data_IF_656472304800
#
_entry.id   IF_656472304800
#
_cell.length_a   1.000
_cell.length_b   1.000
_cell.length_c   1.000
_cell.angle_alpha   90.00
_cell.angle_beta   90.00
_cell.angle_gamma   90.00
#
_symmetry.space_group_name_H-M   'P 1'
#
loop_
_entity.id
_entity.type
_entity.pdbx_description
1 polymer ?
#
# COMPACT_ATOMS: atom_id res chain seq x y z
N UNK A 1 17.25 -9.81 -57.54
CA UNK A 1 17.71 -9.29 -56.25
C UNK A 1 16.30 -8.58 -55.45
N UNK A 2 15.52 -9.29 -54.67
CA UNK A 2 14.60 -8.71 -54.05
C UNK A 2 14.94 -8.59 -52.67
N UNK A 3 14.90 -7.54 -52.26
CA UNK A 3 14.99 -6.98 -50.66
C UNK A 3 14.30 -7.62 -49.81
N UNK A 4 14.17 -8.10 -48.98
CA UNK A 4 12.85 -8.80 -48.23
C UNK A 4 13.33 -7.64 -47.08
N UNK A 5 12.03 -7.07 -46.78
CA UNK A 5 11.70 -6.01 -45.45
C UNK A 5 11.59 -6.83 -44.46
N UNK A 6 12.38 -7.28 -43.47
CA UNK A 6 12.24 -7.33 -42.01
C UNK A 6 11.70 -6.46 -41.54
N UNK A 7 10.24 -6.31 -41.59
CA UNK A 7 9.44 -5.92 -40.19
C UNK A 7 9.89 -6.26 -38.57
N UNK A 8 10.78 -5.65 -38.29
CA UNK A 8 10.72 -6.62 -36.51
C UNK A 8 8.93 -5.59 -35.88
N UNK A 9 8.60 -6.80 -35.69
CA UNK A 9 7.29 -6.51 -35.20
C UNK A 9 7.76 -6.41 -33.76
N UNK A 10 7.89 -5.39 -33.24
CA UNK A 10 8.15 -5.03 -31.77
C UNK A 10 6.88 -5.75 -31.13
N UNK A 11 6.57 -6.91 -31.25
CA UNK A 11 5.20 -6.74 -29.66
C UNK A 11 5.38 -6.12 -28.03
N UNK A 12 5.09 -4.68 -28.36
CA UNK A 12 4.80 -4.67 -27.12
C UNK A 12 4.23 -4.98 -26.00
N UNK A 13 5.05 -5.96 -25.37
CA UNK A 13 4.83 -6.63 -24.21
C UNK A 13 3.87 -5.23 -22.95
N UNK A 14 3.18 -5.40 -23.13
CA UNK A 14 1.93 -4.49 -21.96
C UNK A 14 2.33 -5.35 -21.02
N UNK A 15 3.01 -4.34 -19.90
CA UNK A 15 3.21 -5.37 -18.55
C UNK A 15 2.50 -5.16 -17.62
N UNK A 16 1.34 -5.70 -18.24
CA UNK A 16 -0.15 -5.45 -17.17
C UNK A 16 -0.19 -6.63 -16.07
N UNK A 17 -0.31 -5.63 -14.71
CA UNK A 17 -0.58 -6.19 -13.30
C UNK A 17 -0.79 -5.47 -12.30
N UNK A 18 -1.57 -5.92 -11.46
CA UNK A 18 -1.72 -5.48 -10.43
C UNK A 18 -1.23 -5.46 -9.04
N UNK A 19 -1.39 -4.57 -7.96
CA UNK A 19 -1.22 -5.06 -7.03
C UNK A 19 -2.04 -5.17 -6.13
N UNK A 20 -1.54 -6.42 -4.96
CA UNK A 20 -2.66 -6.85 -4.45
C UNK A 20 -2.18 -7.06 -2.94
N UNK A 21 -3.91 -7.05 -1.86
CA UNK A 21 -3.40 -7.08 -0.47
C UNK A 21 -4.80 -8.12 -0.39
N UNK A 22 -4.75 -9.57 0.03
CA UNK A 22 -5.58 -10.54 0.56
C UNK A 22 -5.61 -10.83 2.14
N UNK A 23 -6.64 -10.17 2.41
CA UNK A 23 -6.83 -10.59 3.98
C UNK A 23 -7.81 -11.51 4.46
N UNK A 24 -7.87 -12.37 5.31
CA UNK A 24 -8.39 -13.55 5.79
C UNK A 24 -9.00 -13.08 6.95
N UNK A 25 -9.99 -12.92 7.66
CA UNK A 25 -10.09 -12.45 8.99
C UNK A 25 -10.95 -13.44 9.61
N UNK A 26 -10.55 -14.45 10.61
CA UNK A 26 -11.46 -15.55 10.48
C UNK A 26 -12.10 -15.34 12.19
N UNK A 27 -13.12 -15.86 12.38
CA UNK A 27 -14.00 -15.56 13.27
C UNK A 27 -13.52 -15.75 14.81
N UNK A 28 -12.67 -16.45 15.25
CA UNK A 28 -11.45 -16.08 16.14
C UNK A 28 -10.84 -14.95 16.44
N UNK A 29 -11.04 -13.99 15.42
CA UNK A 29 -10.28 -12.93 14.97
C UNK A 29 -9.00 -12.94 14.41
N UNK A 30 -8.32 -14.22 14.80
CA UNK A 30 -7.11 -13.92 13.54
C UNK A 30 -7.20 -13.59 12.44
N UNK A 31 -5.75 -13.14 11.43
CA UNK A 31 -5.55 -12.46 10.36
C UNK A 31 -4.38 -13.03 9.95
N UNK A 32 -4.88 -13.96 8.54
CA UNK A 32 -3.71 -14.17 7.56
C UNK A 32 -3.89 -13.18 7.02
N UNK A 33 -2.80 -12.55 6.17
CA UNK A 33 -2.56 -11.70 5.36
C UNK A 33 -1.30 -12.18 3.93
N UNK A 34 -2.00 -12.13 2.73
CA UNK A 34 -1.16 -12.01 1.72
C UNK A 34 -1.21 -10.61 0.77
N UNK A 35 0.02 -10.09 0.51
CA UNK A 35 0.14 -8.82 -0.17
C UNK A 35 1.33 -8.84 -0.88
N UNK A 36 0.97 -8.58 -2.38
CA UNK A 36 1.56 -8.22 -3.38
C UNK A 36 2.49 -6.79 -3.73
N UNK A 37 3.32 -5.98 -3.61
CA UNK A 37 4.24 -4.62 -3.72
C UNK A 37 3.23 -3.40 -2.61
N UNK A 38 1.87 -3.95 -1.99
CA UNK A 38 1.26 -3.33 -1.49
C UNK A 38 2.06 -3.55 -0.04
N UNK A 39 1.83 -2.15 1.13
CA UNK A 39 2.34 -2.44 2.64
C UNK A 39 0.85 -2.34 3.08
N UNK A 40 0.70 -3.22 4.41
CA UNK A 40 -0.18 -2.90 5.48
C UNK A 40 0.60 -2.57 6.22
N UNK A 41 -0.22 -1.04 7.07
CA UNK A 41 0.14 -0.70 8.42
C UNK A 41 -0.73 -1.74 9.17
N UNK A 42 -0.15 -1.51 10.44
CA UNK A 42 -1.06 -2.41 11.54
C UNK A 42 -0.62 -1.72 12.95
N UNK A 43 -1.36 -0.71 13.34
CA UNK A 43 -1.40 0.35 14.53
C UNK A 43 -2.08 -0.07 16.07
N UNK A 44 -1.39 -0.47 17.35
CA UNK A 44 -2.05 -0.92 18.53
C UNK A 44 -2.15 0.29 19.49
N UNK A 45 -1.89 1.31 19.21
CA UNK A 45 -1.83 2.65 20.00
C UNK A 45 -0.23 2.69 20.79
N UNK A 46 0.77 1.76 20.57
CA UNK A 46 1.97 1.91 21.06
C UNK A 46 2.80 2.04 20.15
N UNK A 47 2.78 0.94 18.99
CA UNK A 47 3.22 1.11 17.73
C UNK A 47 2.74 0.79 16.74
N UNK A 48 3.04 1.22 15.10
CA UNK A 48 3.05 1.74 14.26
C UNK A 48 3.45 0.47 13.18
N UNK A 49 3.53 -0.05 12.86
CA UNK A 49 3.89 -1.62 12.34
C UNK A 49 3.85 -1.32 10.80
N UNK A 50 4.51 -1.77 9.78
CA UNK A 50 4.56 -2.10 8.32
C UNK A 50 4.82 -3.16 8.03
N UNK A 51 4.19 -4.24 7.87
CA UNK A 51 4.28 -4.91 6.81
C UNK A 51 4.23 -4.83 5.33
N UNK A 52 5.61 -5.16 4.66
CA UNK A 52 5.98 -4.56 3.21
C UNK A 52 5.63 -6.00 2.63
N UNK A 53 4.68 -5.67 1.57
CA UNK A 53 4.37 -6.90 0.43
C UNK A 53 5.56 -7.42 -0.17
N UNK A 54 5.28 -8.62 -0.43
CA UNK A 54 6.51 -9.58 -1.90
C UNK A 54 6.24 -8.61 -3.01
N UNK A 55 7.48 -8.58 -3.59
CA UNK A 55 7.66 -7.90 -4.68
C UNK A 55 7.49 -8.29 -5.81
N UNK A 56 6.22 -8.83 -6.35
CA UNK A 56 5.36 -9.15 -7.71
C UNK A 56 3.99 -8.78 -7.50
N UNK A 57 3.81 -8.97 -8.93
CA UNK A 57 2.10 -8.15 -9.47
C UNK A 57 1.60 -9.25 -9.53
N UNK A 58 0.11 -9.13 -9.10
CA UNK A 58 -0.39 -10.40 -9.88
C UNK A 58 -0.81 -10.22 -11.30
N UNK A 59 -0.83 -10.83 -12.27
CA UNK A 59 -0.80 -10.88 -13.77
C UNK A 59 0.62 -10.93 -14.55
N UNK A 60 1.56 -10.58 -13.93
CA UNK A 60 2.74 -10.25 -14.28
C UNK A 60 3.87 -10.47 -13.52
N UNK A 61 3.94 -11.52 -12.70
CA UNK A 61 4.78 -12.49 -11.87
C UNK A 61 5.38 -13.49 -12.27
N UNK A 62 6.73 -13.76 -11.91
CA UNK A 62 7.70 -14.53 -12.20
C UNK A 62 7.49 -15.66 -10.73
N UNK A 63 6.28 -15.81 -9.90
CA UNK A 63 6.08 -16.78 -9.34
C UNK A 63 6.43 -17.97 -9.74
N UNK A 64 7.42 -18.59 -9.95
CA UNK A 64 6.94 -20.12 -10.05
C UNK A 64 6.22 -21.32 -9.62
N UNK A 65 5.66 -20.96 -8.26
CA UNK A 65 4.72 -21.66 -7.73
C UNK A 65 4.00 -20.54 -6.95
N UNK A 66 2.66 -21.28 -6.09
CA UNK A 66 1.93 -21.06 -5.43
C UNK A 66 2.57 -20.65 -4.11
N UNK A 67 3.64 -21.67 -3.78
CA UNK A 67 3.95 -22.20 -2.50
C UNK A 67 5.81 -20.84 -2.64
N UNK A 68 5.66 -19.98 -3.56
CA UNK A 68 6.24 -18.86 -2.77
C UNK A 68 5.90 -17.54 -2.41
N UNK A 69 4.33 -17.49 -2.69
CA UNK A 69 3.37 -16.70 -1.90
C UNK A 69 3.48 -16.70 -0.49
N UNK A 70 4.22 -15.47 0.16
CA UNK A 70 4.28 -15.76 1.31
C UNK A 70 2.74 -15.44 2.70
N UNK A 71 2.28 -16.01 3.48
CA UNK A 71 1.32 -15.85 4.36
C UNK A 71 2.00 -15.34 5.73
N UNK A 72 1.52 -14.02 6.04
CA UNK A 72 1.49 -13.36 7.39
C UNK A 72 0.40 -14.10 8.43
N UNK A 73 0.42 -14.24 9.33
CA UNK A 73 -0.24 -14.49 10.31
C UNK A 73 -0.17 -13.05 11.63
N UNK A 74 -1.11 -12.92 11.77
CA UNK A 74 -1.45 -11.66 12.88
C UNK A 74 -2.81 -12.50 13.71
N UNK A 75 -1.73 -11.84 15.02
CA UNK A 75 -2.78 -12.67 16.09
C UNK A 75 -3.55 -11.56 16.38
N UNK A 76 -4.68 -12.14 17.04
CA UNK A 76 -5.79 -11.18 18.24
C UNK A 76 -5.13 -10.30 18.69
N UNK A 77 -5.45 -8.82 18.45
CA UNK A 77 -4.98 -7.77 19.69
C UNK A 77 -6.56 -6.84 19.28
N UNK A 78 -6.98 -6.89 20.59
CA UNK A 78 -8.49 -5.49 19.96
C UNK A 78 -8.08 -4.49 19.64
N UNK A 79 -6.88 -4.07 19.93
CA UNK A 79 -6.17 -2.68 19.55
C UNK A 79 -5.34 -2.45 18.55
N UNK A 80 -5.70 -3.69 17.58
CA UNK A 80 -4.99 -3.53 16.48
C UNK A 80 -6.65 -2.29 15.48
N UNK A 81 -5.30 -1.41 14.58
CA UNK A 81 -6.28 -0.78 13.66
C UNK A 81 -5.39 -1.04 12.24
N UNK A 82 -6.44 -1.29 11.38
CA UNK A 82 -5.45 -1.61 9.65
C UNK A 82 -5.24 -0.65 8.67
N UNK A 83 -4.33 -0.36 7.89
CA UNK A 83 -4.85 0.46 7.36
C UNK A 83 -3.91 0.38 5.94
N UNK A 84 -4.64 0.33 4.52
CA UNK A 84 -3.80 0.35 3.29
C UNK A 84 -3.97 1.53 2.59
N UNK A 85 -3.11 2.02 1.58
CA UNK A 85 -2.53 3.05 0.50
C UNK A 85 -2.58 2.81 -0.23
N UNK A 86 -2.59 3.29 -1.47
CA UNK A 86 -2.18 3.81 -2.55
C UNK A 86 -0.98 4.27 -2.78
N UNK A 87 0.06 4.10 -3.55
CA UNK A 87 1.55 4.80 -3.37
C UNK A 87 1.29 5.98 -3.49
N UNK A 88 0.53 6.87 -3.98
CA UNK A 88 0.16 8.08 -4.42
C UNK A 88 0.04 9.00 -2.60
N UNK A 89 -0.20 8.50 -1.98
CA UNK A 89 -0.17 8.46 -0.59
C UNK A 89 1.46 8.98 0.20
N UNK A 90 2.29 7.61 -0.01
CA UNK A 90 3.60 7.67 0.56
C UNK A 90 4.44 8.91 -0.89
N UNK A 91 4.29 8.65 -1.84
CA UNK A 91 4.89 9.18 -2.41
C UNK A 91 4.75 10.61 -3.49
N UNK A 92 3.92 11.26 -2.90
CA UNK A 92 3.26 12.65 -3.48
C UNK A 92 4.44 13.98 -2.54
N UNK A 93 4.85 14.54 -3.17
CA UNK A 93 6.08 15.39 -3.06
C UNK A 93 5.13 16.44 -2.46
N UNK A 94 6.14 17.30 -1.80
CA UNK A 94 5.85 18.46 -0.55
C UNK A 94 6.23 19.03 0.33
N UNK A 95 6.27 19.53 1.30
CA UNK A 95 7.17 20.46 2.64
C UNK A 95 8.17 21.22 1.64
N UNK A 96 8.69 22.23 2.36
CA UNK A 96 10.06 22.97 2.07
C UNK A 96 10.72 22.47 1.08
N UNK A 97 10.82 21.20 0.70
CA UNK A 97 11.91 20.41 -0.43
C UNK A 97 11.52 19.47 -1.01
N UNK A 98 10.15 19.02 -1.16
CA UNK A 98 9.33 18.77 -2.05
C UNK A 98 9.84 16.90 -2.20
N UNK A 99 10.54 16.86 -1.22
CA UNK A 99 10.31 15.68 -0.30
C UNK A 99 9.56 14.57 -0.70
N UNK A 100 8.93 13.03 -0.76
CA UNK A 100 7.30 12.16 -0.48
C UNK A 100 7.19 12.57 0.80
N UNK A 101 5.64 12.62 0.96
CA UNK A 101 4.93 12.66 2.26
C UNK A 101 6.00 11.21 3.35
N UNK A 102 6.21 10.11 2.69
CA UNK A 102 6.35 9.02 3.35
C UNK A 102 5.91 7.94 3.86
N UNK A 103 6.33 6.70 4.24
CA UNK A 103 5.87 5.87 5.38
C UNK A 103 5.96 6.18 6.70
N UNK A 104 6.89 7.27 7.25
CA UNK A 104 7.40 7.66 8.66
C UNK A 104 6.03 8.88 8.81
N UNK A 105 5.63 9.83 8.03
CA UNK A 105 4.73 10.39 8.13
C UNK A 105 3.60 10.02 8.85
N UNK A 106 2.81 9.07 7.72
CA UNK A 106 1.86 8.37 7.51
C UNK A 106 2.08 7.16 8.96
N UNK A 107 2.81 6.71 9.57
CA UNK A 107 2.73 6.27 10.29
C UNK A 107 3.12 6.67 11.91
N UNK A 108 3.74 7.79 11.91
CA UNK A 108 3.08 8.93 13.03
C UNK A 108 1.65 9.56 13.27
N UNK A 109 1.15 9.75 11.92
CA UNK A 109 -0.54 10.42 11.73
C UNK A 109 -0.81 9.28 12.50
N UNK A 110 -1.62 7.89 11.84
CA UNK A 110 -1.87 7.17 12.32
C UNK A 110 -1.99 6.44 14.14
N UNK A 111 -0.49 6.44 14.81
CA UNK A 111 -0.34 6.01 16.33
C UNK A 111 -0.69 7.81 16.66
N UNK A 112 -0.41 8.98 15.92
CA UNK A 112 -0.59 10.10 17.28
C UNK A 112 -2.29 10.44 17.55
N UNK A 113 -3.20 9.64 16.39
CA UNK A 113 -4.52 9.69 16.52
C UNK A 113 -5.37 8.31 16.61
N UNK A 114 -4.47 7.22 17.16
CA UNK A 114 -4.66 6.05 17.51
C UNK A 114 -6.08 5.80 18.26
N UNK A 115 -6.52 6.88 19.09
CA UNK A 115 -7.35 6.41 20.30
C UNK A 115 -8.58 7.21 19.57
N UNK A 116 -8.23 7.59 18.52
CA UNK A 116 -9.99 8.20 17.78
C UNK A 116 -10.73 7.46 17.08
N UNK A 117 -11.84 7.38 16.85
CA UNK A 117 -12.40 6.95 15.08
C UNK A 117 -12.17 6.50 14.22
N UNK A 118 -12.52 5.17 13.31
CA UNK A 118 -11.47 5.11 12.03
C UNK A 118 -12.03 6.57 11.01
N UNK A 119 -13.30 7.19 10.99
CA UNK A 119 -13.89 8.20 10.20
C UNK A 119 -12.92 9.08 11.05
N UNK A 120 -12.42 9.76 11.83
CA UNK A 120 -11.58 10.68 12.13
C UNK A 120 -10.43 10.05 11.44
N UNK A 121 -9.77 9.57 12.32
CA UNK A 121 -8.27 9.14 12.00
C UNK A 121 -8.06 9.42 10.37
N UNK A 122 -9.29 8.96 9.31
CA UNK A 122 -8.95 9.03 8.04
C UNK A 122 -9.16 10.31 7.53
N UNK A 123 -9.94 11.23 8.35
CA UNK A 123 -9.82 12.91 7.91
C UNK A 123 -8.36 13.30 8.51
N UNK A 124 -8.02 12.67 9.63
CA UNK A 124 -6.40 13.32 10.21
C UNK A 124 -5.40 13.08 9.07
N UNK A 125 -5.66 11.58 8.44
CA UNK A 125 -4.57 11.20 7.53
C UNK A 125 -4.49 12.59 6.41
N UNK A 126 -5.99 12.25 5.46
CA UNK A 126 -6.27 13.31 4.96
C UNK A 126 -5.70 15.14 4.83
N UNK A 127 -6.37 15.34 5.92
CA UNK A 127 -5.19 16.24 7.09
C UNK A 127 -3.80 16.74 6.41
N UNK A 128 -3.30 15.77 7.18
CA UNK A 128 -2.51 15.65 7.01
C UNK A 128 -1.22 15.70 5.81
N UNK A 129 -1.70 15.11 4.70
CA UNK A 129 -1.65 14.75 3.63
C UNK A 129 -1.86 16.07 2.53
N UNK A 130 -2.52 16.28 2.59
CA UNK A 130 -3.36 17.90 1.80
C UNK A 130 -2.43 19.01 2.40
N UNK A 131 -1.95 19.29 4.01
CA UNK A 131 -1.04 20.71 4.37
C UNK A 131 0.28 19.66 3.76
N UNK A 132 0.80 18.54 3.94
CA UNK A 132 2.24 18.73 3.03
C UNK A 132 2.49 18.75 2.07
N UNK A 133 1.36 18.11 1.34
CA UNK A 133 1.34 18.57 -0.51
C UNK A 133 1.29 20.17 -0.85
N UNK A 134 0.40 21.21 -0.03
CA UNK A 134 0.42 22.31 -0.32
C UNK A 134 -0.31 22.32 -1.51
N UNK A 135 0.88 23.53 -2.23
CA UNK A 135 0.33 23.67 -3.83
C UNK A 135 1.09 22.95 -4.51
N UNK A 136 1.70 21.53 -4.50
CA UNK A 136 2.51 21.11 -5.62
C UNK A 136 1.15 20.04 -5.73
N UNK A 137 1.16 19.77 -7.25
CA UNK A 137 0.16 18.93 -7.89
C UNK A 137 -0.03 17.36 -7.58
N UNK A 138 -1.19 16.71 -7.45
CA UNK A 138 -1.19 15.19 -7.22
C UNK A 138 -0.81 14.59 -8.10
N UNK A 139 0.56 13.32 -7.74
CA UNK A 139 1.19 12.63 -8.97
C UNK A 139 0.74 11.42 -9.08
N UNK A 140 -0.51 10.98 -8.55
CA UNK A 140 -1.40 9.90 -8.56
C UNK A 140 -2.34 9.97 -7.80
N UNK A 141 -3.17 8.69 -7.46
CA UNK A 141 -4.45 8.75 -6.91
C UNK A 141 -4.46 8.45 -5.77
N UNK A 142 -5.07 8.84 -4.85
CA UNK A 142 -4.94 8.34 -3.61
C UNK A 142 -6.17 7.64 -2.78
N UNK A 143 -5.75 6.23 -2.51
CA UNK A 143 -7.09 5.38 -2.02
C UNK A 143 -6.55 5.38 -0.65
N UNK A 144 -7.25 5.37 0.82
CA UNK A 144 -7.16 4.52 2.40
C UNK A 144 -7.91 3.70 1.96
N UNK A 145 -7.72 2.67 2.71
CA UNK A 145 -8.92 1.70 3.37
C UNK A 145 -7.94 1.91 4.59
N UNK A 146 -9.30 1.63 5.57
CA UNK A 146 -9.40 1.94 7.46
C UNK A 146 -9.91 1.02 7.99
N UNK A 147 -9.62 -0.05 8.87
CA UNK A 147 -10.66 -0.75 9.20
C UNK A 147 -10.64 -1.26 10.67
N UNK A 148 -10.85 -1.36 11.98
CA UNK A 148 -11.15 -2.48 13.53
C UNK A 148 -11.53 -3.64 12.83
N UNK A 149 -10.65 -4.87 13.39
CA UNK A 149 -11.62 -6.01 13.09
C UNK A 149 -12.44 -6.37 14.10
#
# INVERSE_FOLDING_TARGET
MSAGSHFFSHKLEIMDGCDLVVMFIANDGNITLSSGNMSVFICDGANAERIRGQKFFLGEGKLDSKDDIETINIPVNPNNKFYIASDGLYDQPGGEHGSPFSYKRFSNTILENHGEKQSVISGKIWEAYETYRGENPRVDDFTLITFKP
#
